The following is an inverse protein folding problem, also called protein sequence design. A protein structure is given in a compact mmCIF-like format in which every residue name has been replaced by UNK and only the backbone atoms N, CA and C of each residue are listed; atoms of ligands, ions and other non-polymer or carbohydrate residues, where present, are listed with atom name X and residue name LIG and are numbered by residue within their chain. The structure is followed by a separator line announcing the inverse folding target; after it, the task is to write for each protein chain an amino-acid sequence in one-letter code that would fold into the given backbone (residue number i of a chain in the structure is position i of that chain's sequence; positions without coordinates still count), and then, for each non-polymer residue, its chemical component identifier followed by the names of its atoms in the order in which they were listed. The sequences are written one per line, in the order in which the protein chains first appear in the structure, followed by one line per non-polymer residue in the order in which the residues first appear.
data_IF_829475887697
#
_entry.id   IF_829475887697
#
_cell.length_a   1.000
_cell.length_b   1.000
_cell.length_c   1.000
_cell.angle_alpha   90.00
_cell.angle_beta   90.00
_cell.angle_gamma   90.00
#
_symmetry.space_group_name_H-M   'P 1'
#
loop_
_entity.id
_entity.type
_entity.pdbx_description
1 polymer ?
#
# COMPACT_ATOMS: atom_id res chain seq x y z
N UNK A 1 -12.16 -24.07 17.88
CA UNK A 1 -12.48 -23.91 16.02
C UNK A 1 -11.63 -23.07 15.23
N UNK A 2 -10.75 -24.31 14.95
CA UNK A 2 -9.89 -23.83 13.94
C UNK A 2 -10.28 -22.92 12.74
N UNK A 3 -10.02 -21.28 12.66
CA UNK A 3 -9.92 -20.81 11.57
C UNK A 3 -9.54 -21.50 10.14
N UNK A 4 -10.36 -21.70 9.01
CA UNK A 4 -10.16 -22.56 8.09
C UNK A 4 -9.22 -21.38 7.10
N UNK A 5 -7.58 -21.85 7.45
CA UNK A 5 -7.18 -21.02 6.58
C UNK A 5 -7.47 -20.40 5.33
N UNK A 6 -7.84 -19.24 4.87
CA UNK A 6 -8.24 -18.57 3.61
C UNK A 6 -7.66 -18.93 2.88
N UNK A 7 -8.26 -19.63 1.58
CA UNK A 7 -7.28 -19.90 0.59
C UNK A 7 -6.54 -18.97 -0.09
N UNK A 8 -5.61 -18.39 -0.52
CA UNK A 8 -4.41 -17.86 -1.12
C UNK A 8 -3.82 -18.41 -2.77
N UNK A 9 -4.65 -17.75 -3.08
CA UNK A 9 -3.54 -18.05 -4.79
C UNK A 9 -3.09 -16.75 -5.22
N UNK A 10 -1.22 -17.28 -5.16
CA UNK A 10 -0.41 -15.43 -5.29
C UNK A 10 -1.16 -15.49 -6.92
N UNK A 11 -0.78 -14.38 -7.15
CA UNK A 11 -0.65 -13.99 -8.63
C UNK A 11 0.52 -12.98 -9.02
N UNK A 12 1.58 -12.74 -8.37
CA UNK A 12 2.57 -11.86 -8.52
C UNK A 12 3.21 -11.60 -7.25
N UNK A 13 4.60 -12.21 -6.82
CA UNK A 13 5.48 -12.33 -5.99
C UNK A 13 6.70 -10.62 -6.69
N UNK A 14 7.33 -10.09 -5.77
CA UNK A 14 7.35 -8.76 -6.09
C UNK A 14 8.98 -8.30 -5.29
N UNK A 15 10.18 -7.53 -5.61
CA UNK A 15 11.19 -7.28 -4.88
C UNK A 15 11.25 -5.91 -5.23
N UNK A 16 10.98 -4.83 -4.31
CA UNK A 16 11.36 -3.62 -4.67
C UNK A 16 12.36 -3.07 -3.86
N UNK A 17 13.24 -2.13 -4.65
CA UNK A 17 14.64 -1.45 -3.67
C UNK A 17 14.15 0.18 -4.13
N UNK A 18 14.18 0.38 -2.68
CA UNK A 18 14.50 2.52 -2.45
C UNK A 18 15.36 2.96 -2.83
N UNK A 19 15.74 4.23 -3.34
CA UNK A 19 16.81 4.60 -3.75
C UNK A 19 16.76 6.06 -3.17
N UNK A 20 16.07 6.38 -2.05
CA UNK A 20 15.94 7.65 -1.79
C UNK A 20 16.28 7.28 -0.19
N UNK A 21 16.92 8.11 0.79
CA UNK A 21 17.06 8.73 1.88
C UNK A 21 17.42 7.37 3.67
N UNK A 22 16.72 6.54 2.78
CA UNK A 22 16.42 5.76 3.85
C UNK A 22 16.08 4.12 2.74
N UNK A 23 17.54 3.58 2.36
CA UNK A 23 17.74 2.87 1.56
C UNK A 23 16.55 1.33 1.90
N UNK A 24 15.91 0.67 1.37
CA UNK A 24 14.66 0.05 1.90
C UNK A 24 14.93 -0.89 0.63
N UNK A 25 14.67 -2.75 0.96
CA UNK A 25 13.92 -3.62 0.32
C UNK A 25 12.73 -3.74 0.46
N UNK A 26 11.90 -4.69 -0.25
CA UNK A 26 10.60 -5.36 0.08
C UNK A 26 10.31 -6.15 -0.53
N UNK A 27 9.85 -7.33 -0.21
CA UNK A 27 9.60 -8.26 -0.83
C UNK A 27 7.58 -8.26 -0.45
N UNK A 28 7.12 -8.25 -1.83
CA UNK A 28 5.71 -8.49 -1.59
C UNK A 28 4.68 -9.52 -2.20
N UNK A 29 3.69 -10.17 -1.95
CA UNK A 29 2.89 -11.68 -2.79
C UNK A 29 1.71 -10.59 -2.77
N UNK A 30 0.92 -10.26 -3.99
CA UNK A 30 -0.23 -10.07 -4.19
C UNK A 30 -0.91 -11.23 -4.33
N UNK A 31 -1.98 -11.77 -4.10
CA UNK A 31 -3.00 -13.15 -3.74
C UNK A 31 -4.19 -12.90 -4.13
N UNK A 32 -4.78 -13.58 -5.25
CA UNK A 32 -6.71 -13.46 -4.97
C UNK A 32 -7.12 -14.31 -3.66
N UNK A 33 -8.24 -13.59 -3.07
CA UNK A 33 -8.61 -14.39 -2.32
C UNK A 33 -9.97 -14.47 -3.09
N UNK A 34 -11.29 -15.79 -2.11
CA UNK A 34 -12.38 -15.53 -1.82
C UNK A 34 -13.32 -14.02 -2.76
N UNK A 35 -12.79 -13.26 -1.32
CA UNK A 35 -13.50 -12.32 -1.59
C UNK A 35 -12.56 -10.80 -1.59
N UNK A 36 -12.04 -10.87 -2.55
CA UNK A 36 -11.40 -10.33 -3.07
C UNK A 36 -9.55 -10.13 -3.56
N UNK A 37 -8.46 -9.67 -2.96
CA UNK A 37 -7.44 -9.62 -2.67
C UNK A 37 -6.20 -9.62 -1.42
N UNK A 38 -5.65 -9.61 -1.46
CA UNK A 38 -4.63 -9.51 -0.41
C UNK A 38 -2.91 -9.03 -1.24
N UNK A 39 -2.40 -8.14 -0.05
CA UNK A 39 -1.03 -7.59 -0.83
C UNK A 39 -0.25 -8.00 0.65
N UNK A 40 0.56 -8.83 0.86
CA UNK A 40 1.78 -9.24 2.15
C UNK A 40 2.99 -8.73 1.34
N UNK A 41 3.73 -7.82 2.62
CA UNK A 41 4.89 -8.03 2.38
C UNK A 41 5.56 -7.32 3.86
N UNK A 42 7.05 -8.02 3.25
CA UNK A 42 8.19 -7.57 4.01
C UNK A 42 8.97 -6.36 3.87
N UNK A 43 9.62 -5.62 4.82
CA UNK A 43 10.42 -4.34 4.55
C UNK A 43 11.47 -4.30 5.36
N UNK A 44 12.46 -4.04 5.21
CA UNK A 44 13.70 -4.29 5.74
C UNK A 44 14.40 -3.06 5.42
N UNK A 45 14.61 -2.05 5.95
CA UNK A 45 15.11 -0.15 5.94
C UNK A 45 15.91 0.22 7.02
N UNK A 46 16.65 0.97 6.91
CA UNK A 46 16.99 1.44 8.15
C UNK A 46 16.39 3.33 8.50
N UNK A 47 16.17 3.42 9.68
CA UNK A 47 15.44 4.62 9.94
C UNK A 47 16.96 5.42 11.10
N UNK A 48 16.92 6.35 10.86
CA UNK A 48 17.68 7.29 11.74
C UNK A 48 18.99 6.21 12.46
N UNK A 49 19.52 5.23 11.40
CA UNK A 49 20.62 4.49 11.66
C UNK A 49 20.09 3.29 12.11
N UNK A 50 19.06 3.26 12.75
CA UNK A 50 18.56 1.99 13.02
C UNK A 50 18.15 0.91 12.02
N UNK A 51 18.21 0.10 12.52
CA UNK A 51 17.14 -1.30 11.56
C UNK A 51 15.55 -1.36 11.70
N UNK A 52 14.90 -1.10 10.93
CA UNK A 52 13.47 -1.10 10.72
C UNK A 52 13.18 -2.29 9.84
N UNK A 53 11.98 -3.28 10.19
CA UNK A 53 11.41 -4.13 10.20
C UNK A 53 10.22 -4.05 9.89
N UNK A 54 8.97 -4.10 9.14
CA UNK A 54 7.77 -4.33 8.90
C UNK A 54 7.59 -5.32 8.26
N UNK A 55 6.58 -6.23 8.59
CA UNK A 55 5.65 -7.22 8.18
C UNK A 55 4.28 -6.56 7.93
N UNK A 56 4.04 -6.96 6.50
CA UNK A 56 2.28 -6.19 6.77
C UNK A 56 1.51 -7.13 5.67
N UNK A 57 0.00 -6.78 6.39
CA UNK A 57 -0.82 -8.05 5.39
C UNK A 57 -2.25 -6.86 5.36
N UNK A 58 -2.64 -6.20 3.91
CA UNK A 58 -3.44 -5.71 3.42
C UNK A 58 -4.25 -6.36 2.91
N UNK A 59 -6.20 -6.17 3.54
CA UNK A 59 -7.10 -6.49 2.46
C UNK A 59 -7.89 -5.18 1.62
N UNK A 60 -8.20 -6.14 0.01
CA UNK A 60 -9.13 -5.46 -0.61
C UNK A 60 -10.37 -6.18 -0.83
N UNK A 61 -11.35 -5.56 -1.02
CA UNK A 61 -12.63 -6.33 -2.14
C UNK A 61 -12.11 -6.16 -3.32
N UNK A 62 -13.06 -6.97 -4.20
CA UNK A 62 -13.33 -7.12 -5.53
C UNK A 62 -12.78 -5.82 -6.43
N UNK A 63 -13.44 -4.99 -6.32
CA UNK A 63 -13.38 -3.87 -6.66
C UNK A 63 -12.07 -3.12 -6.08
N UNK A 64 -10.90 -3.12 -5.47
CA UNK A 64 -9.96 -2.92 -4.87
C UNK A 64 -10.33 -1.96 -3.96
N UNK A 65 -11.00 -1.68 -3.38
CA UNK A 65 -11.78 -1.02 -2.02
C UNK A 65 -11.21 -1.65 -0.81
N UNK A 66 -10.02 -0.85 0.27
CA UNK A 66 -9.23 -0.93 1.09
C UNK A 66 -10.35 -1.52 2.33
N UNK A 67 -10.21 -2.55 3.13
CA UNK A 67 -10.92 -3.08 4.01
C UNK A 67 -9.66 -3.08 5.37
N UNK A 68 -8.83 -4.00 5.33
CA UNK A 68 -8.25 -4.06 6.20
C UNK A 68 -6.85 -3.97 5.95
N UNK A 69 -6.03 -3.58 7.25
CA UNK A 69 -4.19 -3.49 7.43
C UNK A 69 -4.25 -4.08 8.56
N UNK A 70 -3.17 -5.18 8.42
CA UNK A 70 -2.52 -5.17 9.81
C UNK A 70 -1.03 -4.79 9.96
N UNK A 71 -0.01 -4.23 10.42
CA UNK A 71 1.46 -4.27 10.56
C UNK A 71 1.84 -4.32 12.01
N UNK A 72 2.90 -5.24 11.48
CA UNK A 72 3.97 -5.44 12.72
C UNK A 72 5.23 -4.79 12.48
N UNK A 73 5.96 -4.03 13.54
CA UNK A 73 7.12 -3.28 13.43
C UNK A 73 8.14 -3.60 13.95
N UNK A 74 8.87 -3.64 13.86
CA UNK A 74 10.44 -3.91 14.68
C UNK A 74 11.62 -2.70 14.20
N UNK A 75 11.29 -2.02 15.26
CA UNK A 75 12.14 -0.48 15.03
C UNK A 75 13.12 -0.26 16.16
N UNK A 76 14.76 -0.29 16.47
CA UNK A 76 15.83 -1.08 16.84
C UNK A 76 15.26 -1.77 18.32
N UNK A 77 15.27 -1.64 19.65
CA UNK A 77 15.05 -2.47 20.15
C UNK A 77 13.23 -2.22 20.54
N UNK A 78 12.44 -1.80 19.70
CA UNK A 78 10.92 -1.63 20.13
C UNK A 78 10.32 -2.22 18.95
N UNK A 79 9.52 -3.14 19.55
CA UNK A 79 7.79 -3.43 18.93
C UNK A 79 6.93 -2.52 19.11
N UNK A 80 6.08 -2.85 17.41
CA UNK A 80 4.48 -1.95 17.40
C UNK A 80 4.22 -2.58 16.36
N UNK A 81 2.76 -2.41 16.69
CA UNK A 81 1.62 -2.93 15.63
C UNK A 81 0.81 -2.00 15.68
N UNK A 82 -0.23 -1.82 14.02
CA UNK A 82 -0.96 -1.72 13.60
C UNK A 82 -2.11 -2.39 13.19
N UNK A 83 -3.45 -2.00 13.81
CA UNK A 83 -4.77 -2.76 13.07
C UNK A 83 -5.62 -1.49 12.57
N UNK A 84 -5.66 -1.51 11.33
CA UNK A 84 -6.56 -0.63 10.43
C UNK A 84 -7.50 -1.56 10.12
N UNK A 85 -8.96 -1.28 10.05
CA UNK A 85 -10.00 -2.24 9.94
C UNK A 85 -11.41 -1.46 9.71
N UNK A 86 -12.23 -1.29 8.20
CA UNK A 86 -13.51 -0.87 8.40
C UNK A 86 -14.48 -1.77 9.57
N UNK A 87 -15.20 -1.52 10.45
CA UNK A 87 -16.05 -2.22 11.26
C UNK A 87 -17.39 -2.59 10.24
N UNK A 88 -18.62 -3.49 10.94
CA UNK A 88 -19.50 -3.76 10.53
C UNK A 88 -20.40 -2.63 9.75
N UNK A 89 -20.15 -1.45 9.94
CA UNK A 89 -20.82 -0.29 9.81
C UNK A 89 -20.31 0.61 8.31
N UNK A 90 -18.96 0.02 8.55
CA UNK A 90 -17.80 0.67 7.02
C UNK A 90 -17.07 1.80 7.85
N UNK A 91 -17.34 1.98 9.08
CA UNK A 91 -16.19 2.97 9.75
C UNK A 91 -14.89 2.72 9.86
N UNK A 92 -14.05 2.95 9.72
CA UNK A 92 -12.60 3.13 10.15
C UNK A 92 -12.46 3.00 11.54
N UNK A 93 -11.45 1.57 11.91
CA UNK A 93 -10.85 1.50 13.20
C UNK A 93 -9.70 1.80 13.20
N UNK A 94 -9.42 2.04 14.09
CA UNK A 94 -7.30 2.54 14.36
C UNK A 94 -7.15 1.59 15.59
N UNK A 95 -6.70 0.14 15.24
CA UNK A 95 -6.47 0.01 17.06
C UNK A 95 -7.75 -0.54 17.77
N UNK A 96 -8.99 -0.79 17.43
CA UNK A 96 -10.20 -0.81 17.76
C UNK A 96 -11.00 0.10 18.05
N UNK A 97 -10.47 1.33 17.89
CA UNK A 97 -10.37 2.27 18.27
C UNK A 97 -11.13 3.33 16.60
N UNK A 98 -12.56 3.85 17.04
CA UNK A 98 -13.09 4.87 15.56
C UNK A 98 -12.26 5.82 15.20
N UNK A 99 -11.96 6.00 13.71
CA UNK A 99 -11.76 6.76 13.46
C UNK A 99 -12.17 7.64 12.50
N UNK A 100 -12.85 8.68 12.94
CA UNK A 100 -13.94 9.52 12.33
C UNK A 100 -13.06 10.45 11.25
N UNK A 101 -11.69 10.61 11.50
CA UNK A 101 -11.33 11.66 10.30
C UNK A 101 -10.56 10.59 9.06
N UNK A 102 -10.92 9.50 9.19
CA UNK A 102 -10.52 8.49 8.06
C UNK A 102 -11.91 7.84 7.01
N UNK A 103 -12.87 8.99 7.73
CA UNK A 103 -14.56 8.71 7.13
C UNK A 103 -14.83 8.82 5.47
N UNK A 104 -13.94 9.47 5.03
CA UNK A 104 -13.46 9.83 3.67
C UNK A 104 -12.44 9.02 2.65
N UNK A 105 -12.08 8.41 3.48
CA UNK A 105 -10.67 7.28 3.35
C UNK A 105 -11.24 5.80 2.40
N UNK A 106 -10.77 5.56 1.18
CA UNK A 106 -11.61 4.54 0.38
C UNK A 106 -10.20 3.60 0.37
N UNK A 107 -9.12 4.21 0.39
CA UNK A 107 -7.32 3.97 -0.02
C UNK A 107 -6.60 3.82 1.02
N UNK A 108 -5.82 2.52 1.41
CA UNK A 108 -4.71 2.72 2.57
C UNK A 108 -3.64 3.21 1.78
N UNK A 109 -2.77 3.91 2.27
CA UNK A 109 -1.62 4.17 1.71
C UNK A 109 -0.41 3.70 3.07
N UNK A 110 0.32 2.65 2.40
CA UNK A 110 1.61 2.47 3.44
C UNK A 110 3.32 3.69 3.24
N UNK A 111 3.30 4.39 4.08
CA UNK A 111 4.65 5.66 3.42
C UNK A 111 5.76 4.94 3.08
N UNK A 112 6.16 3.27 3.39
CA UNK A 112 7.11 3.15 3.01
C UNK A 112 7.36 1.98 1.94
N UNK A 113 6.03 1.69 1.25
CA UNK A 113 5.82 0.87 0.08
C UNK A 113 5.19 1.34 -1.05
N UNK A 114 5.82 0.86 -1.87
CA UNK A 114 5.03 1.33 -3.12
C UNK A 114 3.98 0.65 -3.41
N UNK A 115 3.63 -0.48 -2.68
CA UNK A 115 2.76 -1.28 -3.77
C UNK A 115 0.99 -0.90 -3.73
N UNK A 116 1.31 -0.06 -2.57
CA UNK A 116 -0.51 0.14 -2.37
C UNK A 116 -1.10 1.51 -3.26
N UNK A 117 -0.02 1.63 -4.44
CA UNK A 117 -0.30 2.80 -5.41
C UNK A 117 -1.40 1.67 -6.02
N UNK A 118 -1.26 0.74 -6.07
CA UNK A 118 -2.30 -0.85 -7.00
C UNK A 118 -3.56 -0.40 -6.26
N UNK A 119 -3.78 -0.04 -5.58
CA UNK A 119 -5.47 0.06 -5.01
C UNK A 119 -6.02 1.18 -6.05
N UNK A 120 -5.77 2.76 -5.47
CA UNK A 120 -6.42 3.47 -6.47
C UNK A 120 -6.50 3.45 -8.14
N UNK A 121 -5.22 2.88 -8.55
CA UNK A 121 -5.58 2.42 -9.97
C UNK A 121 -6.06 1.46 -10.50
N UNK A 122 -6.01 0.23 -10.28
CA UNK A 122 -6.77 -0.63 -10.37
C UNK A 122 -8.51 -0.57 -9.58
N UNK A 123 -9.06 0.63 -8.81
CA UNK A 123 -10.49 0.87 -8.51
C UNK A 123 -11.21 1.93 -9.77
N UNK A 124 -9.77 2.76 -10.02
CA UNK A 124 -10.64 4.14 -10.55
C UNK A 124 -10.42 3.98 -12.00
N UNK A 125 -9.26 3.16 -12.27
CA UNK A 125 -8.86 3.15 -13.78
C UNK A 125 -9.32 4.14 -14.66
N UNK A 126 -8.40 5.05 -14.40
CA UNK A 126 -8.44 6.85 -15.25
C UNK A 126 -8.20 6.37 -16.48
N UNK A 127 -8.89 7.14 -17.42
CA UNK A 127 -8.73 7.25 -18.74
C UNK A 127 -7.47 7.95 -18.98
N UNK A 128 -6.95 7.37 -20.17
CA UNK A 128 -5.56 8.11 -20.73
C UNK A 128 -5.63 9.91 -20.89
N UNK A 129 -4.79 10.88 -20.21
CA UNK A 129 -5.30 12.04 -19.89
C UNK A 129 -6.11 12.39 -18.77
N UNK A 130 -6.97 11.33 -18.05
CA UNK A 130 -7.61 11.49 -17.03
C UNK A 130 -6.85 11.97 -15.80
N UNK A 131 -7.21 12.96 -14.76
CA UNK A 131 -6.69 13.04 -13.03
C UNK A 131 -7.67 12.35 -12.28
N UNK A 132 -7.69 12.34 -11.47
CA UNK A 132 -8.34 11.48 -10.24
C UNK A 132 -7.98 12.06 -9.03
N UNK A 133 -8.89 12.39 -8.18
CA UNK A 133 -7.99 12.84 -6.89
C UNK A 133 -8.91 11.88 -5.65
N UNK A 134 -8.25 10.95 -4.68
CA UNK A 134 -8.46 10.38 -3.44
C UNK A 134 -7.98 10.95 -2.08
N UNK A 135 -8.80 10.18 -1.15
CA UNK A 135 -8.14 10.69 0.75
C UNK A 135 -7.96 9.31 0.78
N UNK A 136 -6.63 8.81 1.04
CA UNK A 136 -6.10 7.50 0.93
C UNK A 136 -5.69 7.89 3.10
N UNK A 137 -5.34 6.24 3.56
CA UNK A 137 -5.74 6.58 5.08
C UNK A 137 -3.82 6.24 4.95
N UNK A 138 -3.01 7.11 5.22
CA UNK A 138 -1.93 7.10 5.73
C UNK A 138 -1.33 6.93 6.23
N UNK A 139 -0.36 5.49 6.36
CA UNK A 139 0.32 5.30 7.41
C UNK A 139 1.84 5.70 7.33
N UNK A 140 2.05 6.44 8.77
CA UNK A 140 3.85 6.75 9.06
C UNK A 140 4.19 6.60 9.69
N UNK A 141 5.26 5.70 8.94
CA UNK A 141 6.21 5.20 9.66
C UNK A 141 7.65 6.02 10.18
N UNK A 142 8.18 5.89 11.33
CA UNK A 142 7.64 4.54 12.09
C UNK A 142 7.13 4.59 13.56
N UNK A 143 6.47 5.74 13.30
CA UNK A 143 5.56 5.99 14.69
C UNK A 143 4.15 4.83 14.20
N UNK A 144 3.81 4.70 13.17
CA UNK A 144 2.17 4.21 12.84
C UNK A 144 1.27 4.79 12.74
N UNK A 145 1.68 6.19 12.90
CA UNK A 145 0.69 7.34 12.69
C UNK A 145 -0.49 6.95 11.24
N UNK A 146 -2.09 7.12 11.78
CA UNK A 146 -2.84 7.17 10.40
C UNK A 146 -3.15 8.61 9.90
N UNK A 147 -2.80 8.90 9.18
CA UNK A 147 -3.98 10.44 8.64
C UNK A 147 -4.15 10.12 7.35
N UNK A 148 -5.52 11.04 7.59
CA UNK A 148 -6.08 11.16 5.75
C UNK A 148 -5.23 12.23 4.95
N UNK A 149 -4.90 11.29 4.06
CA UNK A 149 -3.83 12.66 2.95
C UNK A 149 -4.65 12.49 1.31
N UNK A 150 -4.62 13.97 0.99
CA UNK A 150 -5.33 13.72 -0.13
C UNK A 150 -3.92 13.55 -1.16
N UNK A 151 -4.37 12.86 -2.20
CA UNK A 151 -3.66 12.55 -3.27
C UNK A 151 -4.11 12.59 -4.51
N UNK A 152 -3.74 12.36 -6.23
CA UNK A 152 -4.14 12.31 -7.33
C UNK A 152 -3.61 11.50 -7.94
N UNK A 153 -3.68 11.11 -8.87
CA UNK A 153 -3.29 9.88 -10.18
C UNK A 153 -4.04 10.18 -11.10
N UNK A 154 -2.74 11.08 -12.03
CA UNK A 154 -3.40 11.18 -13.74
C UNK A 154 -2.34 10.15 -14.39
N UNK A 155 -3.61 9.35 -15.23
CA UNK A 155 -2.91 8.67 -16.53
C UNK A 155 -2.21 8.99 -17.75
N UNK A 156 -1.01 9.11 -17.47
CA UNK A 156 -0.57 9.80 -18.54
C UNK A 156 -0.17 8.69 -19.59
N UNK A 157 -0.25 7.07 -19.97
CA UNK A 157 -0.59 6.67 -20.71
C UNK A 157 -0.73 5.01 -20.54
N UNK A 158 -0.99 4.19 -21.04
CA UNK A 158 -1.38 2.72 -20.96
C UNK A 158 -1.18 2.52 -19.76
N UNK A 159 0.05 2.40 -19.05
CA UNK A 159 0.59 1.96 -17.79
C UNK A 159 1.47 3.08 -17.26
N UNK A 160 1.26 4.60 -17.30
CA UNK A 160 2.18 5.60 -16.83
C UNK A 160 1.23 6.07 -15.87
N UNK A 161 1.46 6.50 -15.04
CA UNK A 161 0.74 7.69 -13.98
C UNK A 161 1.68 8.82 -13.87
N UNK A 162 1.15 10.00 -13.23
CA UNK A 162 1.49 10.98 -12.35
C UNK A 162 1.11 10.61 -11.07
N UNK A 163 1.80 10.52 -10.24
CA UNK A 163 1.05 10.54 -8.92
C UNK A 163 1.84 11.77 -8.81
N UNK A 164 0.38 12.37 -7.11
CA UNK A 164 0.84 13.78 -6.37
C UNK A 164 0.29 13.53 -5.37
N UNK A 165 0.99 13.80 -4.30
CA UNK A 165 0.74 14.08 -2.80
C UNK A 165 0.00 15.70 -2.98
N UNK A 166 -1.13 15.64 -2.61
CA UNK A 166 -2.09 17.28 -2.41
C UNK A 166 -1.83 17.89 -0.92
N UNK A 167 -1.04 16.47 -0.08
CA UNK A 167 -0.58 17.27 1.18
C UNK A 167 0.59 17.75 1.52
N UNK A 168 1.73 17.47 0.37
CA UNK A 168 3.19 17.52 0.42
C UNK A 168 3.52 17.85 -1.21
N UNK A 169 4.57 19.14 -1.11
CA UNK A 169 5.06 18.90 -2.75
C UNK A 169 5.64 17.45 -3.62
N UNK A 170 5.24 16.48 -3.22
CA UNK A 170 6.05 15.19 -3.41
C UNK A 170 4.86 14.83 -5.04
N UNK A 171 5.71 14.91 -6.19
CA UNK A 171 5.18 14.37 -6.87
C UNK A 171 6.20 13.23 -7.33
N UNK A 172 5.55 12.28 -8.40
CA UNK A 172 6.98 11.29 -9.50
C UNK A 172 5.98 10.55 -10.50
N UNK A 173 6.51 10.16 -11.33
CA UNK A 173 5.74 9.30 -12.53
C UNK A 173 5.91 7.57 -11.84
N UNK A 174 4.96 7.25 -12.26
CA UNK A 174 4.71 5.81 -11.75
C UNK A 174 4.73 4.53 -13.15
N UNK A 175 5.50 3.82 -13.21
CA UNK A 175 5.25 2.71 -14.60
C UNK A 175 4.92 1.75 -13.61
N UNK A 176 3.44 0.80 -14.13
CA UNK A 176 3.05 -0.28 -13.26
C UNK A 176 2.45 -1.43 -14.24
N UNK A 177 2.48 -2.48 -14.24
CA UNK A 177 2.59 -3.75 -14.89
C UNK A 177 0.60 -3.84 -15.08
N UNK A 178 0.40 -5.13 -15.21
CA UNK A 178 -1.54 -5.63 -15.71
C UNK A 178 -1.69 -5.41 -14.43
N UNK A 179 -1.04 -5.66 -13.38
CA UNK A 179 -1.73 -5.90 -12.24
C UNK A 179 -1.74 -4.47 -10.82
N UNK A 180 -1.72 -3.77 -11.79
CA UNK A 180 -0.74 -1.77 -11.31
C UNK A 180 0.05 -1.74 -10.51
N UNK A 181 0.87 -2.67 -9.81
CA UNK A 181 1.71 -3.12 -9.13
C UNK A 181 2.88 -2.13 -9.64
N UNK A 182 3.40 -0.84 -9.09
CA UNK A 182 4.67 -0.09 -9.50
C UNK A 182 6.10 -1.40 -10.33
N UNK A 183 6.72 -0.55 -10.82
CA UNK A 183 7.52 -1.37 -11.89
C UNK A 183 8.54 -0.57 -11.51
N UNK A 184 8.30 0.68 -11.75
CA UNK A 184 9.11 1.89 -11.34
C UNK A 184 8.60 3.19 -11.09
N UNK A 185 8.87 3.79 -9.70
CA UNK A 185 8.36 5.18 -9.48
C UNK A 185 9.91 5.93 -9.21
N UNK A 186 9.42 7.02 -10.15
CA UNK A 186 10.56 7.62 -10.63
C UNK A 186 11.38 8.59 -9.61
N UNK A 187 13.01 8.16 -9.15
CA UNK A 187 13.48 8.76 -8.25
C UNK A 187 13.10 8.16 -6.95
N UNK A 188 12.79 7.09 -7.04
CA UNK A 188 11.63 6.97 -5.35
C UNK A 188 12.51 5.28 -4.99
N UNK A 189 11.47 4.44 -6.17
CA UNK A 189 11.11 3.11 -5.92
C UNK A 189 11.92 2.44 -7.45
N UNK A 190 12.62 1.32 -7.11
CA UNK A 190 12.49 0.15 -8.91
C UNK A 190 12.15 -1.25 -8.41
N UNK A 191 11.55 -1.73 -8.98
CA UNK A 191 11.45 -3.41 -8.86
C UNK A 191 12.77 -4.03 -9.60
N UNK A 192 13.41 -5.08 -8.89
CA UNK A 192 14.34 -5.85 -9.06
C UNK A 192 14.36 -6.56 -9.54
N UNK A 193 13.26 -7.65 -9.10
CA UNK A 193 12.60 -8.84 -9.28
C UNK A 193 11.22 -9.07 -9.33
N UNK A 194 10.84 -10.12 -10.19
CA UNK A 194 9.50 -10.29 -9.97
C UNK A 194 9.44 -11.89 -10.39
N UNK A 195 8.33 -12.45 -10.35
CA UNK A 195 7.42 -13.86 -10.45
C UNK A 195 6.17 -13.77 -10.50
N UNK A 196 5.53 -14.27 -11.81
CA UNK A 196 4.21 -14.34 -12.01
C UNK A 196 3.76 -15.85 -12.05
N UNK A 197 2.87 -15.83 -11.50
CA UNK A 197 1.85 -17.05 -11.12
C UNK A 197 1.28 -17.18 -12.04
N UNK A 198 0.61 -18.20 -12.97
CA UNK A 198 0.01 -18.53 -13.95
C UNK A 198 -1.24 -19.74 -13.65
#
# INVERSE_FOLDING_TARGET
MEARSEERTPLRAVVWRRHRDNASLEYAVLSRLAAGYEIRGDIVAAHEGDPLHVSYALRCDPDWRSLSLRVEQQWAAERASLILALDADGAWRVNDMKADALADCLDIDLGLSPSTNALPINRLRPAVGESVEITAAWVRFPNLEVVPARQSYERRARRTYRYRSLTTDFQADLRVDDLSLPTRYAGVWKRIAERSYG
#
